data_IF_823646471697
#
_entry.id   IF_823646471697
#
_cell.length_a   1.000
_cell.length_b   1.000
_cell.length_c   1.000
_cell.angle_alpha   90.00
_cell.angle_beta   90.00
_cell.angle_gamma   90.00
#
_symmetry.space_group_name_H-M   'P 1'
#
loop_
_entity.id
_entity.type
_entity.pdbx_description
1 polymer ?
#
# COMPACT_ATOMS: atom_id res chain seq x y z
N UNK A 1 -9.30 -55.27 62.57
CA UNK A 1 -8.61 -54.91 63.59
C UNK A 1 -6.91 -54.34 63.32
N UNK A 2 -6.58 -53.56 64.46
CA UNK A 2 -5.28 -53.61 64.78
C UNK A 2 -4.34 -53.27 63.51
N UNK A 3 -3.95 -51.61 63.20
CA UNK A 3 -2.45 -50.75 63.77
C UNK A 3 -1.46 -50.88 62.58
N UNK A 4 -1.41 -49.98 61.73
CA UNK A 4 -0.34 -49.07 62.11
C UNK A 4 1.08 -49.32 62.47
N UNK A 5 1.75 -49.05 61.69
CA UNK A 5 3.09 -48.37 62.12
C UNK A 5 3.92 -46.84 60.97
N UNK A 6 4.77 -46.22 60.98
CA UNK A 6 5.31 -44.85 60.50
C UNK A 6 7.15 -44.74 60.62
N UNK A 7 7.74 -44.09 60.17
CA UNK A 7 7.42 -42.90 59.48
C UNK A 7 8.74 -42.24 58.35
N UNK A 8 8.05 -41.91 57.31
CA UNK A 8 8.99 -40.59 56.71
C UNK A 8 10.14 -41.62 55.67
N UNK A 9 10.64 -41.05 54.48
CA UNK A 9 10.44 -39.41 54.06
C UNK A 9 11.29 -39.16 53.02
N UNK A 10 10.83 -38.35 51.84
CA UNK A 10 11.47 -37.97 50.62
C UNK A 10 11.72 -36.72 50.48
N UNK A 11 12.14 -35.99 49.49
CA UNK A 11 12.36 -36.96 48.57
C UNK A 11 13.43 -36.26 47.31
N UNK A 12 13.31 -36.61 46.19
CA UNK A 12 13.91 -35.53 44.87
C UNK A 12 15.51 -36.07 44.80
N UNK A 13 16.35 -36.37 43.69
CA UNK A 13 16.15 -37.05 42.23
C UNK A 13 16.53 -36.61 41.25
N UNK A 14 17.39 -37.47 40.61
CA UNK A 14 17.64 -38.02 39.11
C UNK A 14 18.64 -37.07 38.92
N UNK A 15 19.76 -38.05 38.02
CA UNK A 15 20.33 -38.28 36.92
C UNK A 15 19.59 -37.68 35.98
N UNK A 16 20.92 -37.05 34.74
CA UNK A 16 20.85 -37.34 33.10
C UNK A 16 22.32 -37.42 32.57
N UNK A 17 22.68 -37.91 32.09
CA UNK A 17 23.80 -37.84 31.03
C UNK A 17 23.83 -37.34 30.38
N UNK A 18 24.60 -36.70 28.96
CA UNK A 18 25.07 -36.81 28.01
C UNK A 18 24.11 -36.72 26.80
N UNK A 19 24.09 -35.90 25.48
CA UNK A 19 23.46 -36.44 24.60
C UNK A 19 24.25 -35.05 23.57
N UNK A 20 25.28 -35.15 22.77
CA UNK A 20 25.50 -34.29 21.47
C UNK A 20 24.49 -34.10 20.81
N UNK A 21 24.30 -32.98 20.04
CA UNK A 21 23.25 -32.43 18.89
C UNK A 21 24.28 -31.71 17.74
N UNK A 22 24.18 -31.76 16.55
CA UNK A 22 25.00 -31.44 15.77
C UNK A 22 23.66 -30.37 15.40
N UNK A 23 24.00 -29.32 14.88
CA UNK A 23 22.80 -28.38 13.69
C UNK A 23 24.22 -27.83 13.08
N UNK A 24 24.24 -28.43 11.87
CA UNK A 24 23.88 -28.05 10.48
C UNK A 24 23.18 -26.27 10.44
N UNK A 25 23.77 -25.47 9.32
CA UNK A 25 24.16 -24.45 8.46
C UNK A 25 22.72 -24.22 7.89
N UNK A 26 22.23 -23.02 8.54
CA UNK A 26 21.25 -22.42 7.76
C UNK A 26 20.68 -21.07 9.02
N UNK A 27 20.50 -20.06 9.11
CA UNK A 27 19.85 -18.63 8.69
C UNK A 27 20.62 -17.70 9.01
N UNK A 28 20.77 -16.30 8.39
CA UNK A 28 21.16 -15.04 8.32
C UNK A 28 20.12 -14.47 9.36
N UNK A 29 20.07 -14.22 10.52
CA UNK A 29 19.24 -13.05 11.22
C UNK A 29 20.42 -12.32 11.70
N UNK A 30 20.12 -11.45 10.55
CA UNK A 30 21.11 -9.52 11.60
C UNK A 30 20.81 -9.31 12.36
N UNK A 31 21.62 -9.68 13.53
CA UNK A 31 20.86 -9.57 15.09
C UNK A 31 21.39 -8.00 14.94
N UNK A 32 20.83 -7.06 15.65
CA UNK A 32 21.10 -5.91 15.95
C UNK A 32 21.67 -5.93 17.41
N UNK A 33 23.27 -5.26 17.16
CA UNK A 33 24.07 -5.11 18.24
C UNK A 33 23.37 -3.92 18.73
N UNK A 34 22.80 -4.54 20.48
CA UNK A 34 22.48 -3.36 21.24
C UNK A 34 24.33 -3.09 21.11
N UNK A 35 24.44 -1.97 20.72
CA UNK A 35 25.56 -1.19 21.58
C UNK A 35 25.59 -1.14 23.17
N UNK A 36 25.88 -2.03 24.47
CA UNK A 36 25.95 -1.60 25.51
C UNK A 36 26.63 -0.28 25.81
N UNK A 37 26.06 0.13 26.46
CA UNK A 37 26.88 1.67 26.85
C UNK A 37 28.52 1.19 27.51
N UNK A 38 29.39 1.44 27.06
CA UNK A 38 30.69 0.92 28.45
C UNK A 38 30.72 2.28 29.06
N UNK A 39 31.18 2.15 30.09
CA UNK A 39 31.77 2.84 31.18
C UNK A 39 32.98 4.19 30.53
N UNK A 40 33.15 5.23 31.22
CA UNK A 40 33.58 6.07 30.33
C UNK A 40 35.57 5.57 31.20
N UNK A 41 35.13 4.67 32.23
CA UNK A 41 36.47 4.76 32.71
C UNK A 41 37.43 3.28 32.77
N UNK A 42 36.99 2.68 31.92
CA UNK A 42 37.36 1.06 31.20
C UNK A 42 38.29 1.51 29.58
N UNK A 43 38.96 2.75 29.46
CA UNK A 43 39.91 3.10 28.36
C UNK A 43 41.43 3.49 29.27
N UNK A 44 42.27 2.07 29.26
CA UNK A 44 44.02 2.38 29.21
C UNK A 44 44.28 3.18 28.55
N UNK A 45 45.50 4.01 29.35
CA UNK A 45 46.33 4.87 28.14
C UNK A 45 47.23 4.36 27.34
N UNK A 46 46.81 3.76 26.29
CA UNK A 46 47.65 3.02 25.08
C UNK A 46 47.88 4.57 23.85
N UNK A 47 49.04 4.45 23.35
CA UNK A 47 49.48 5.85 22.85
C UNK A 47 48.24 5.00 21.20
N UNK A 48 48.23 6.44 20.86
CA UNK A 48 46.66 6.29 19.96
C UNK A 48 47.49 6.29 18.32
N UNK A 49 48.77 5.51 18.00
CA UNK A 49 49.52 5.06 17.03
C UNK A 49 49.09 3.77 16.50
N UNK A 50 48.12 2.67 16.88
CA UNK A 50 48.13 1.36 16.74
C UNK A 50 46.93 1.24 16.48
N UNK A 51 45.85 2.20 16.17
CA UNK A 51 44.53 1.61 15.59
C UNK A 51 44.24 2.09 14.20
N UNK A 52 45.30 2.60 13.17
CA UNK A 52 45.18 2.92 11.86
C UNK A 52 45.42 1.41 10.70
N UNK A 53 45.24 0.36 11.49
CA UNK A 53 45.38 -0.69 10.61
C UNK A 53 44.30 -1.89 10.59
N UNK A 54 43.27 -1.09 9.83
CA UNK A 54 41.74 -2.01 9.73
C UNK A 54 40.43 -1.78 8.95
N UNK A 55 40.56 -0.20 9.48
CA UNK A 55 39.01 0.19 8.51
C UNK A 55 39.35 1.05 7.53
N UNK A 56 40.01 0.48 6.11
CA UNK A 56 40.07 1.19 5.39
C UNK A 56 39.11 2.63 4.49
N UNK A 57 39.36 3.50 5.31
CA UNK A 57 38.82 4.98 4.53
C UNK A 57 39.61 5.76 4.70
N UNK A 58 40.36 6.62 3.87
CA UNK A 58 41.18 7.33 3.14
C UNK A 58 40.21 8.38 3.46
N UNK A 59 39.65 9.22 3.73
CA UNK A 59 39.71 10.56 3.69
C UNK A 59 39.41 12.07 4.70
N UNK A 60 40.66 12.49 4.76
CA UNK A 60 40.18 13.23 6.53
C UNK A 60 39.30 14.43 5.77
N UNK A 61 38.08 14.28 6.38
CA UNK A 61 37.38 15.63 6.67
C UNK A 61 37.46 15.81 8.19
N UNK A 62 37.44 17.39 8.41
CA UNK A 62 37.86 17.52 9.85
C UNK A 62 35.90 17.97 10.18
N UNK A 63 35.74 16.56 10.97
CA UNK A 63 34.77 16.52 11.52
C UNK A 63 34.42 17.88 13.24
N UNK A 64 33.93 18.95 12.24
CA UNK A 64 33.35 19.80 13.19
C UNK A 64 31.96 19.97 13.69
N UNK A 65 31.88 19.51 14.84
CA UNK A 65 30.74 18.63 15.93
C UNK A 65 29.85 17.82 15.86
N UNK A 66 29.55 17.45 17.08
CA UNK A 66 28.66 15.95 17.11
C UNK A 66 27.34 15.97 16.84
N UNK A 67 26.87 17.18 15.99
CA UNK A 67 25.44 16.99 15.69
C UNK A 67 25.37 16.47 14.07
N UNK A 68 26.33 15.70 14.08
CA UNK A 68 26.42 15.56 12.43
C UNK A 68 26.00 14.30 11.86
N UNK A 69 25.95 13.30 12.94
CA UNK A 69 25.68 11.95 12.92
C UNK A 69 24.28 12.19 12.93
N UNK A 70 23.33 13.04 12.00
CA UNK A 70 21.94 13.14 11.47
C UNK A 70 21.79 11.32 10.80
N UNK A 71 21.10 10.36 11.72
CA UNK A 71 20.61 9.36 10.43
C UNK A 71 19.39 9.93 9.40
N UNK A 72 20.25 10.14 7.93
CA UNK A 72 19.16 10.35 7.17
C UNK A 72 18.42 9.26 6.91
N UNK A 73 16.73 9.24 7.22
CA UNK A 73 16.17 8.67 7.15
C UNK A 73 15.62 8.64 5.84
N UNK A 74 15.81 7.22 4.94
CA UNK A 74 16.18 6.72 4.01
C UNK A 74 14.67 6.91 3.76
N UNK A 75 14.36 7.88 2.67
CA UNK A 75 13.02 7.48 2.50
C UNK A 75 12.55 6.68 0.99
N UNK A 76 11.65 5.81 1.21
CA UNK A 76 11.57 4.95 0.34
C UNK A 76 10.73 5.89 -1.19
N UNK A 77 10.51 6.61 -0.82
CA UNK A 77 9.98 8.32 -2.02
C UNK A 77 10.74 8.61 -3.06
N UNK A 78 10.81 8.82 -4.12
CA UNK A 78 11.72 9.39 -5.13
C UNK A 78 11.21 11.11 -5.06
N UNK A 79 10.82 11.12 -4.60
CA UNK A 79 10.33 13.13 -4.14
C UNK A 79 10.08 13.37 -3.15
N UNK A 80 10.70 14.66 -2.50
CA UNK A 80 10.49 15.05 -1.68
C UNK A 80 9.32 15.34 -1.11
N UNK A 81 8.88 16.07 0.15
CA UNK A 81 7.65 15.73 0.78
C UNK A 81 7.31 17.48 0.21
N UNK A 82 7.86 18.13 0.25
CA UNK A 82 7.16 19.14 -0.64
C UNK A 82 6.48 18.96 -2.27
N UNK A 83 7.25 18.36 -2.99
CA UNK A 83 7.16 17.99 -4.61
C UNK A 83 5.85 17.10 -4.49
N UNK A 84 6.34 16.01 -3.69
CA UNK A 84 5.02 15.25 -3.50
C UNK A 84 3.57 15.86 -3.02
N UNK A 85 3.82 16.96 -1.80
CA UNK A 85 2.60 17.60 -1.79
C UNK A 85 2.08 18.59 -2.80
N UNK A 86 3.00 18.58 -4.21
CA UNK A 86 2.08 19.89 -5.10
C UNK A 86 2.18 18.56 -6.13
N UNK A 87 2.38 17.74 -6.25
CA UNK A 87 1.87 16.70 -6.92
C UNK A 87 0.43 15.87 -6.69
N UNK A 88 0.12 15.87 -5.38
CA UNK A 88 -0.88 14.95 -4.90
C UNK A 88 -2.11 16.70 -4.92
N UNK A 89 -1.94 17.74 -5.28
CA UNK A 89 -2.82 19.02 -5.16
C UNK A 89 -3.57 18.86 -6.57
N UNK A 90 -2.50 18.52 -7.26
CA UNK A 90 -2.66 18.79 -9.14
C UNK A 90 -3.71 17.80 -8.96
N UNK A 91 -3.58 16.48 -7.95
CA UNK A 91 -4.62 15.29 -8.63
C UNK A 91 -6.10 16.02 -8.57
N UNK A 92 -6.92 16.39 -9.14
CA UNK A 92 -8.41 16.84 -9.95
C UNK A 92 -9.12 15.98 -9.49
N UNK A 93 -10.26 15.88 -8.85
CA UNK A 93 -11.01 15.39 -7.92
C UNK A 93 -12.17 15.33 -8.75
N UNK A 94 -12.50 15.93 -10.04
CA UNK A 94 -13.56 16.06 -11.38
C UNK A 94 -12.72 16.82 -12.56
N UNK A 95 -13.83 15.86 -14.10
CA UNK A 95 -12.96 16.56 -15.25
C UNK A 95 -11.78 15.78 -15.87
N UNK A 96 -11.69 14.48 -14.97
CA UNK A 96 -10.02 14.25 -15.05
C UNK A 96 -9.97 13.31 -17.14
N UNK A 97 -8.73 13.28 -17.30
CA UNK A 97 -8.39 12.89 -18.66
C UNK A 97 -9.54 11.64 -18.95
N UNK A 98 -9.73 10.45 -17.88
CA UNK A 98 -10.44 9.17 -18.54
C UNK A 98 -11.42 9.97 -18.71
N UNK A 99 -12.63 10.14 -17.54
CA UNK A 99 -14.04 11.01 -17.65
C UNK A 99 -14.23 11.52 -18.83
N UNK A 100 -13.40 12.55 -18.79
CA UNK A 100 -13.31 13.28 -20.30
C UNK A 100 -13.85 12.70 -21.56
N UNK A 101 -12.78 11.80 -21.59
CA UNK A 101 -13.10 10.38 -22.76
C UNK A 101 -14.01 10.39 -22.77
N UNK A 102 -14.46 9.26 -21.96
CA UNK A 102 -16.08 8.79 -21.48
C UNK A 102 -16.81 9.90 -22.09
N UNK A 103 -17.11 10.85 -21.51
CA UNK A 103 -17.75 12.13 -21.81
C UNK A 103 -18.20 12.74 -23.26
N UNK A 104 -16.97 12.79 -23.88
CA UNK A 104 -16.71 13.08 -25.28
C UNK A 104 -17.07 11.93 -25.99
N UNK A 105 -17.57 10.54 -26.40
CA UNK A 105 -17.52 9.17 -26.66
C UNK A 105 -18.72 9.34 -26.20
N UNK A 106 -19.52 9.39 -24.87
CA UNK A 106 -21.15 9.23 -25.21
C UNK A 106 -21.51 10.55 -25.67
N UNK A 107 -20.98 11.44 -25.80
CA UNK A 107 -21.71 12.76 -26.56
C UNK A 107 -21.50 13.16 -27.74
N UNK A 108 -20.69 12.52 -28.39
CA UNK A 108 -20.69 11.75 -30.22
C UNK A 108 -21.53 10.60 -30.69
N UNK A 109 -21.94 10.24 -29.60
CA UNK A 109 -22.82 9.24 -29.78
C UNK A 109 -24.61 9.77 -29.68
N UNK A 110 -24.75 10.54 -29.21
CA UNK A 110 -26.19 11.42 -29.09
C UNK A 110 -26.67 11.48 -27.73
N UNK A 111 -25.47 10.74 -26.83
CA UNK A 111 -26.27 10.62 -25.74
C UNK A 111 -26.30 12.12 -24.94
N UNK A 112 -27.35 12.33 -24.17
CA UNK A 112 -27.66 13.23 -23.22
C UNK A 112 -27.52 13.11 -21.85
N UNK A 113 -26.11 13.28 -20.87
CA UNK A 113 -25.63 12.92 -19.27
C UNK A 113 -26.12 14.42 -18.54
N UNK A 114 -26.21 13.62 -17.45
CA UNK A 114 -26.19 14.51 -15.99
C UNK A 114 -24.79 14.19 -15.28
N UNK A 115 -24.14 15.28 -14.84
CA UNK A 115 -22.72 14.87 -13.99
C UNK A 115 -22.98 14.94 -12.54
N UNK A 116 -22.10 14.21 -12.07
CA UNK A 116 -21.92 14.74 -10.58
C UNK A 116 -23.25 14.96 -9.68
N UNK A 117 -24.20 13.87 -9.77
CA UNK A 117 -25.73 14.05 -9.18
C UNK A 117 -25.91 13.56 -7.85
N UNK A 118 -25.79 15.06 -7.30
CA UNK A 118 -25.25 14.73 -5.54
C UNK A 118 -26.52 13.81 -4.57
N UNK A 119 -27.58 13.70 -5.36
CA UNK A 119 -28.53 13.02 -4.98
C UNK A 119 -28.73 11.43 -5.10
N UNK A 120 -27.87 11.09 -5.78
CA UNK A 120 -27.75 9.20 -5.98
C UNK A 120 -26.13 9.62 -5.51
N UNK A 121 -26.50 7.96 -4.67
CA UNK A 121 -25.18 7.49 -3.73
C UNK A 121 -23.86 7.69 -4.47
N UNK A 122 -23.31 7.79 -3.91
CA UNK A 122 -21.94 7.99 -3.81
C UNK A 122 -21.30 9.32 -5.10
N UNK A 123 -22.55 9.76 -5.98
CA UNK A 123 -22.32 10.81 -6.68
C UNK A 123 -21.48 10.47 -7.89
N UNK A 124 -22.55 9.84 -8.76
CA UNK A 124 -22.05 9.20 -9.93
C UNK A 124 -21.31 10.22 -10.66
N UNK A 125 -20.22 10.00 -11.59
CA UNK A 125 -19.28 10.57 -12.35
C UNK A 125 -20.43 10.94 -13.98
N UNK A 126 -21.28 10.37 -13.97
CA UNK A 126 -22.12 10.38 -15.63
C UNK A 126 -23.79 9.72 -14.91
N UNK A 127 -24.11 10.38 -15.17
CA UNK A 127 -25.86 10.00 -14.81
C UNK A 127 -26.81 9.46 -16.39
N UNK A 128 -27.43 8.82 -17.26
CA UNK A 128 -28.14 8.39 -18.21
C UNK A 128 -29.68 8.14 -17.73
N UNK A 129 -30.36 9.66 -17.23
CA UNK A 129 -31.67 9.60 -16.58
C UNK A 129 -32.39 8.14 -17.46
N UNK A 130 -32.73 8.70 -18.90
CA UNK A 130 -33.54 7.91 -19.88
C UNK A 130 -33.30 6.60 -20.03
N UNK A 131 -32.03 5.97 -19.43
CA UNK A 131 -31.61 4.94 -19.31
C UNK A 131 -31.80 4.10 -18.01
N UNK A 132 -32.16 4.75 -17.45
CA UNK A 132 -31.96 4.20 -15.36
C UNK A 132 -30.60 3.95 -15.36
N UNK A 133 -29.48 4.42 -16.00
CA UNK A 133 -28.07 4.05 -16.09
C UNK A 133 -27.09 4.91 -15.37
N UNK A 134 -26.17 4.64 -14.50
CA UNK A 134 -24.76 5.44 -14.03
C UNK A 134 -23.86 4.97 -13.92
N UNK A 135 -22.79 5.87 -14.62
CA UNK A 135 -21.51 5.29 -15.22
C UNK A 135 -20.71 6.13 -13.70
N UNK A 136 -19.82 5.21 -13.73
CA UNK A 136 -18.26 5.10 -12.54
C UNK A 136 -17.08 5.75 -13.14
N UNK A 137 -16.38 6.34 -13.21
CA UNK A 137 -15.14 5.98 -13.97
C UNK A 137 -13.64 6.16 -13.32
N UNK A 138 -13.55 4.57 -12.64
CA UNK A 138 -12.96 4.71 -11.92
C UNK A 138 -11.26 4.66 -12.11
N UNK A 139 -10.06 5.33 -11.68
CA UNK A 139 -8.97 5.49 -11.19
C UNK A 139 -8.33 4.49 -10.86
N UNK A 140 -7.51 3.29 -11.70
CA UNK A 140 -7.16 1.60 -11.10
C UNK A 140 -6.18 2.03 -10.05
N UNK A 141 -5.98 2.65 -9.95
CA UNK A 141 -4.46 2.86 -8.41
C UNK A 141 -5.50 3.36 -7.16
N UNK A 142 -6.45 4.34 -7.62
CA UNK A 142 -7.63 4.98 -6.43
C UNK A 142 -8.65 3.62 -5.62
N UNK A 143 -8.85 3.20 -6.76
CA UNK A 143 -10.13 1.68 -7.15
C UNK A 143 -9.36 0.43 -6.62
N UNK A 144 -7.92 0.67 -7.31
CA UNK A 144 -7.78 -0.95 -6.61
C UNK A 144 -8.37 -1.73 -8.26
N UNK A 145 -8.36 -1.84 -9.52
CA UNK A 145 -8.27 -2.74 -10.30
C UNK A 145 -7.98 -4.26 -10.19
N UNK A 146 -7.94 -4.69 -10.99
CA UNK A 146 -7.34 -6.31 -11.53
C UNK A 146 -5.76 -5.95 -11.17
N UNK A 147 -5.45 -7.44 -10.58
CA UNK A 147 -3.71 -7.29 -10.20
C UNK A 147 -3.45 -7.07 -11.41
N UNK A 148 -3.55 -7.53 -12.50
CA UNK A 148 -2.87 -7.26 -13.78
C UNK A 148 -3.20 -6.44 -14.58
N UNK A 149 -3.81 -5.28 -13.85
CA UNK A 149 -3.44 -3.70 -14.64
C UNK A 149 -2.03 -3.12 -14.19
N UNK A 150 -1.61 -2.67 -14.96
CA UNK A 150 -0.41 -2.25 -14.79
C UNK A 150 -0.53 -0.55 -14.11
N UNK A 151 -1.37 -0.09 -13.85
CA UNK A 151 -1.92 1.32 -13.34
C UNK A 151 -2.10 0.90 -11.93
N UNK A 152 -2.47 -0.31 -11.83
CA UNK A 152 -2.83 -0.34 -10.06
C UNK A 152 -1.73 -1.10 -9.10
N UNK A 153 -0.59 -0.13 -9.48
CA UNK A 153 0.81 -0.14 -8.40
C UNK A 153 0.49 -0.06 -6.89
N UNK A 154 1.52 -0.23 -6.19
CA UNK A 154 1.38 0.01 -4.72
C UNK A 154 2.22 0.53 -4.63
N UNK A 155 2.39 1.61 -3.48
CA UNK A 155 3.14 2.80 -3.11
C UNK A 155 4.23 2.00 -2.19
N UNK A 156 5.00 2.35 -1.97
CA UNK A 156 6.79 1.43 -1.42
C UNK A 156 6.45 2.40 0.06
N UNK A 157 6.00 3.91 -0.27
CA UNK A 157 6.22 4.68 0.49
C UNK A 157 4.91 4.79 1.68
N UNK A 158 4.78 4.48 3.27
CA UNK A 158 3.12 4.32 3.39
C UNK A 158 2.28 3.02 3.74
N UNK A 159 2.74 2.05 3.42
CA UNK A 159 2.26 0.43 2.57
C UNK A 159 1.04 0.39 3.49
N UNK A 160 1.07 0.74 4.53
CA UNK A 160 0.15 0.25 5.47
C UNK A 160 -1.51 1.37 5.64
N UNK A 161 -0.99 2.56 5.49
CA UNK A 161 -2.06 3.98 4.82
C UNK A 161 -2.66 3.34 3.82
N UNK A 162 -2.15 3.28 3.20
CA UNK A 162 -2.18 3.37 0.98
C UNK A 162 -3.38 1.89 1.55
N UNK A 163 -3.25 0.68 2.16
CA UNK A 163 -3.74 -0.67 2.54
C UNK A 163 -5.44 -0.28 2.85
N UNK A 164 -4.91 0.29 4.24
CA UNK A 164 -6.70 0.87 4.86
C UNK A 164 -7.13 1.88 4.00
N UNK A 165 -6.14 2.66 3.30
CA UNK A 165 -7.11 3.58 2.25
C UNK A 165 -8.19 2.81 1.28
N UNK A 166 -6.92 1.89 0.67
CA UNK A 166 -7.86 0.91 -0.49
C UNK A 166 -8.94 0.02 -0.08
N UNK A 167 -9.00 -0.36 0.70
CA UNK A 167 -9.77 -1.18 1.43
C UNK A 167 -10.89 -0.70 1.78
N UNK A 168 -10.85 0.96 2.80
CA UNK A 168 -12.16 1.72 2.97
C UNK A 168 -12.56 2.19 1.34
N UNK A 169 -11.87 2.69 0.60
CA UNK A 169 -12.49 2.95 -0.88
C UNK A 169 -13.49 2.06 -1.33
N UNK A 170 -13.02 0.33 -1.64
CA UNK A 170 -13.25 -0.85 -1.95
C UNK A 170 -15.20 -0.69 -0.98
N UNK A 171 -14.83 -1.14 0.17
CA UNK A 171 -15.95 -0.89 1.19
C UNK A 171 -17.19 0.19 0.79
N UNK A 172 -16.42 1.41 0.05
CA UNK A 172 -17.53 2.51 -0.17
C UNK A 172 -18.53 2.13 -1.35
N UNK A 173 -17.20 2.14 -2.39
CA UNK A 173 -17.33 1.81 -3.65
C UNK A 173 -19.12 0.78 -3.58
N UNK A 174 -18.53 -0.35 -2.71
CA UNK A 174 -19.09 -1.79 -2.81
C UNK A 174 -20.76 -1.14 -2.02
N UNK A 175 -20.70 -0.50 -1.17
CA UNK A 175 -21.96 0.08 -0.73
C UNK A 175 -23.12 1.13 -1.36
N UNK A 176 -22.11 1.58 -2.15
CA UNK A 176 -22.61 2.93 -3.38
C UNK A 176 -23.46 2.15 -4.41
N UNK A 177 -22.64 0.95 -4.69
CA UNK A 177 -23.29 0.07 -5.97
C UNK A 177 -24.07 -0.33 -5.63
N UNK A 178 -24.48 -1.23 -4.64
CA UNK A 178 -25.67 -1.94 -4.05
C UNK A 178 -26.39 -1.04 -3.59
N UNK A 179 -26.51 0.13 -2.71
CA UNK A 179 -27.55 0.77 -3.03
C UNK A 179 -28.33 1.14 -4.24
N UNK A 180 -27.58 2.09 -5.06
CA UNK A 180 -27.99 2.54 -6.24
C UNK A 180 -28.82 0.85 -7.43
N UNK A 181 -28.50 0.07 -7.28
CA UNK A 181 -29.15 -1.05 -7.87
C UNK A 181 -30.22 -1.44 -7.46
N UNK A 182 -30.20 -1.46 -5.83
CA UNK A 182 -31.83 -1.45 -4.92
C UNK A 182 -32.68 -0.60 -4.86
N UNK A 183 -32.42 1.11 -5.65
CA UNK A 183 -32.81 1.81 -6.47
C UNK A 183 -32.91 1.95 -8.03
N UNK A 184 -32.76 0.59 -8.09
CA UNK A 184 -33.00 0.27 -10.00
C UNK A 184 -32.35 0.77 -10.96
N UNK A 185 -31.32 1.08 -10.21
CA UNK A 185 -30.50 1.89 -11.26
C UNK A 185 -29.38 0.60 -11.75
N UNK A 186 -29.27 0.64 -13.41
CA UNK A 186 -28.08 -0.14 -14.33
C UNK A 186 -26.91 0.49 -13.31
N UNK A 187 -25.73 -0.06 -12.85
CA UNK A 187 -24.41 0.48 -12.43
C UNK A 187 -23.01 -0.15 -13.65
N UNK A 188 -22.87 1.06 -14.02
CA UNK A 188 -22.20 0.74 -14.93
C UNK A 188 -20.43 1.26 -14.06
N UNK A 189 -19.17 0.54 -14.63
CA UNK A 189 -18.04 0.82 -14.08
C UNK A 189 -17.08 1.41 -15.22
N UNK A 190 -15.84 1.89 -15.80
CA UNK A 190 -15.13 1.99 -16.50
C UNK A 190 -13.65 2.37 -15.83
N UNK A 191 -13.06 1.84 -16.17
CA UNK A 191 -11.87 2.16 -15.72
C UNK A 191 -10.50 3.42 -16.43
N UNK A 192 -10.19 3.50 -16.02
CA UNK A 192 -8.86 4.41 -16.62
C UNK A 192 -8.04 3.80 -18.14
N UNK A 193 -7.93 2.81 -17.03
CA UNK A 193 -6.81 1.89 -18.30
C UNK A 193 -7.70 1.04 -19.51
N UNK A 194 -9.00 1.52 -19.49
CA UNK A 194 -10.36 0.67 -20.84
C UNK A 194 -9.91 2.24 -21.43
N UNK A 195 -9.80 3.59 -20.90
CA UNK A 195 -9.85 5.09 -21.45
C UNK A 195 -8.94 4.54 -22.66
N UNK A 196 -7.72 4.03 -22.33
CA UNK A 196 -6.31 4.30 -23.27
C UNK A 196 -6.85 3.42 -24.71
N UNK A 197 -7.65 3.04 -24.77
CA UNK A 197 -8.14 2.31 -26.64
C UNK A 197 -9.68 2.98 -26.32
N UNK A 198 -10.31 4.02 -27.28
CA UNK A 198 -11.20 3.98 -27.80
C UNK A 198 -12.29 2.98 -28.52
N UNK A 199 -11.32 2.51 -29.11
CA UNK A 199 -12.20 1.47 -30.22
C UNK A 199 -12.83 0.37 -28.95
N UNK A 200 -11.63 -0.31 -27.83
CA UNK A 200 -12.42 -1.31 -27.10
C UNK A 200 -13.06 -0.60 -26.17
N UNK A 201 -13.07 0.48 -25.52
CA UNK A 201 -14.38 1.04 -25.10
C UNK A 201 -15.74 1.46 -25.69
N UNK A 202 -15.66 1.47 -26.68
CA UNK A 202 -16.82 1.62 -27.61
C UNK A 202 -17.65 0.79 -27.30
N UNK A 203 -16.98 -0.83 -28.16
CA UNK A 203 -17.66 -1.70 -28.07
C UNK A 203 -18.10 -2.33 -26.79
N UNK A 204 -17.36 -2.15 -25.87
CA UNK A 204 -17.55 -2.42 -24.30
C UNK A 204 -18.56 -1.30 -23.95
N UNK A 205 -19.22 -0.06 -24.50
CA UNK A 205 -19.92 0.56 -23.79
C UNK A 205 -21.28 0.04 -24.78
N UNK A 206 -21.67 0.07 -26.07
CA UNK A 206 -22.11 -0.73 -26.95
C UNK A 206 -22.71 -2.03 -26.11
N UNK A 207 -22.45 -2.70 -25.76
CA UNK A 207 -22.51 -3.92 -25.18
C UNK A 207 -23.36 -3.88 -24.05
N UNK A 208 -22.44 -2.55 -23.08
CA UNK A 208 -23.63 -2.14 -21.38
C UNK A 208 -24.40 -1.67 -21.61
N UNK A 209 -24.64 -1.03 -22.56
CA UNK A 209 -25.66 0.28 -22.91
C UNK A 209 -27.40 -0.71 -23.76
N UNK A 210 -26.65 -1.81 -24.44
CA UNK A 210 -27.50 -2.33 -25.19
C UNK A 210 -28.14 -1.47 -26.43
N UNK A 211 -27.14 -1.09 -27.50
CA UNK A 211 -26.82 -0.91 -28.07
C UNK A 211 -25.79 -1.50 -29.27
N UNK A 212 -26.40 -1.30 -30.57
CA UNK A 212 -25.54 -1.20 -31.39
C UNK A 212 -24.86 0.09 -32.32
N UNK A 213 -23.55 0.04 -32.09
CA UNK A 213 -22.80 1.03 -32.52
C UNK A 213 -21.68 0.93 -33.73
N UNK A 214 -21.43 1.79 -34.63
CA UNK A 214 -19.90 1.92 -35.40
C UNK A 214 -19.32 1.68 -34.80
N UNK A 215 -18.34 0.70 -35.12
CA UNK A 215 -16.55 1.17 -33.93
C UNK A 215 -16.13 2.37 -35.10
N UNK A 216 -15.20 3.47 -34.38
CA UNK A 216 -14.92 4.42 -34.82
C UNK A 216 -13.25 4.01 -35.87
#
# INVERSE_FOLDING_TARGET
MHVNESVGGGPIGRTLAALSAVLVVENITCRIIWCKPVPADTIPSIPVRLYHIRYGCQREFAVRSRSDYGCAKVTVDTLSVTERSRVMSLVGRRDTGPEMIVRRLLHSRGFRYRLHVKTLPGTPDIVLPSRRTVIFVHGCFWHRHRKTCPLTRMPKSRVEFWTAKFVRNRKRDDAVRRRLRVEGWKVITIWECETRNLNRLAIRLSALLDISWAVP
#
